data_IF_369021189374
#
_entry.id   IF_369021189374
#
_cell.length_a   1.000
_cell.length_b   1.000
_cell.length_c   1.000
_cell.angle_alpha   90.00
_cell.angle_beta   90.00
_cell.angle_gamma   90.00
#
_symmetry.space_group_name_H-M   'P 1'
#
loop_
_entity.id
_entity.type
_entity.pdbx_description
1 polymer ?
#
# COMPACT_ATOMS: atom_id res chain seq x y z
N UNK A 1 12.14 11.49 -2.31
CA UNK A 1 12.28 11.12 -0.78
C UNK A 1 14.24 11.66 -0.61
N UNK A 2 14.52 11.82 0.34
CA UNK A 2 15.71 12.07 0.79
C UNK A 2 16.08 11.63 2.88
N UNK A 3 17.06 11.14 2.63
CA UNK A 3 17.08 11.00 4.52
C UNK A 3 18.42 10.57 4.35
N UNK A 4 19.11 11.04 5.85
CA UNK A 4 20.08 10.78 6.30
C UNK A 4 20.23 9.44 7.00
N UNK A 5 21.35 8.44 7.02
CA UNK A 5 21.51 7.46 7.90
C UNK A 5 23.04 7.32 7.99
N UNK A 6 23.54 6.32 8.39
CA UNK A 6 24.95 5.96 9.18
C UNK A 6 24.88 7.22 9.85
N UNK A 7 24.75 7.57 11.03
CA UNK A 7 24.76 8.77 12.15
C UNK A 7 25.11 10.13 10.81
N UNK A 8 23.97 10.21 10.51
CA UNK A 8 24.35 11.43 9.43
C UNK A 8 25.71 11.43 8.47
N UNK A 9 26.29 10.59 8.31
CA UNK A 9 27.16 10.39 7.32
C UNK A 9 27.18 9.91 5.66
N UNK A 10 25.91 10.23 5.50
CA UNK A 10 25.27 9.32 4.18
C UNK A 10 24.02 9.73 3.93
N UNK A 11 23.58 10.11 3.10
CA UNK A 11 22.26 10.94 2.44
C UNK A 11 21.89 9.76 1.10
N UNK A 12 20.95 9.46 1.72
CA UNK A 12 20.14 8.59 1.13
C UNK A 12 18.73 9.38 -0.15
N UNK A 13 18.85 9.23 -1.72
CA UNK A 13 17.99 9.74 -2.32
C UNK A 13 17.48 8.91 -3.55
N UNK A 14 16.15 8.83 -2.56
CA UNK A 14 15.33 7.82 -3.55
C UNK A 14 14.58 8.68 -4.24
N UNK A 15 14.63 8.54 -5.69
CA UNK A 15 14.06 9.24 -6.94
C UNK A 15 12.71 8.37 -7.55
N UNK A 16 11.66 8.66 -7.84
CA UNK A 16 10.88 7.71 -8.78
C UNK A 16 10.61 9.01 -10.15
N UNK A 17 10.71 7.89 -11.12
CA UNK A 17 10.31 8.81 -12.42
C UNK A 17 9.49 8.08 -13.50
N UNK A 18 8.91 7.81 -14.38
CA UNK A 18 8.69 7.09 -15.54
C UNK A 18 9.12 6.69 -16.31
N UNK A 19 9.60 5.46 -16.38
CA UNK A 19 10.82 4.80 -17.56
C UNK A 19 9.90 3.83 -18.20
N UNK A 20 10.82 3.91 -19.90
CA UNK A 20 10.53 3.24 -20.82
C UNK A 20 11.35 2.35 -21.00
N UNK A 21 11.30 0.85 -21.70
CA UNK A 21 11.55 -0.28 -22.21
C UNK A 21 11.59 -0.84 -20.69
N UNK A 22 12.16 -2.07 -21.61
CA UNK A 22 12.12 -3.57 -20.49
C UNK A 22 13.37 -3.36 -19.78
N UNK A 23 13.34 -3.42 -18.06
CA UNK A 23 13.94 -3.60 -16.64
C UNK A 23 15.21 -4.65 -17.26
N UNK A 24 15.11 -5.49 -18.09
CA UNK A 24 16.10 -6.82 -18.43
C UNK A 24 17.23 -5.66 -18.85
N UNK A 25 16.73 -4.72 -19.84
CA UNK A 25 17.75 -4.28 -20.66
C UNK A 25 18.63 -3.03 -19.56
N UNK A 26 18.34 -2.65 -18.83
CA UNK A 26 18.92 -1.75 -17.94
C UNK A 26 20.12 -2.01 -17.31
N UNK A 27 20.68 -3.14 -17.15
CA UNK A 27 21.68 -4.17 -16.84
C UNK A 27 22.76 -3.38 -17.76
N UNK A 28 24.21 -3.00 -16.95
CA UNK A 28 25.00 -2.62 -17.75
C UNK A 28 25.07 -1.04 -18.30
N UNK A 29 24.23 -0.18 -17.90
CA UNK A 29 23.67 1.32 -17.97
C UNK A 29 24.56 1.86 -16.91
N UNK A 30 25.22 2.88 -17.39
CA UNK A 30 25.99 3.63 -16.21
C UNK A 30 24.87 4.98 -15.16
N UNK A 31 24.17 3.92 -14.64
CA UNK A 31 22.71 4.22 -13.76
C UNK A 31 23.01 6.12 -12.87
N UNK A 32 24.43 6.65 -12.86
CA UNK A 32 24.47 7.80 -12.35
C UNK A 32 24.12 8.65 -13.70
N UNK A 33 24.77 8.40 -14.96
CA UNK A 33 24.69 9.47 -16.02
C UNK A 33 23.06 9.23 -16.57
N UNK A 34 22.51 8.11 -16.32
CA UNK A 34 20.65 8.14 -16.63
C UNK A 34 19.86 8.80 -15.78
N UNK A 35 20.54 8.52 -14.57
CA UNK A 35 19.57 9.30 -13.50
C UNK A 35 19.66 10.73 -13.81
N UNK A 36 21.17 11.32 -14.20
CA UNK A 36 21.48 13.02 -14.06
C UNK A 36 20.50 13.31 -15.85
N UNK A 37 20.62 12.33 -16.74
CA UNK A 37 20.02 12.89 -17.91
C UNK A 37 18.18 12.67 -18.06
N UNK A 38 17.72 11.92 -16.48
CA UNK A 38 16.58 11.42 -17.06
C UNK A 38 15.85 13.06 -16.08
N UNK A 39 16.62 13.62 -14.79
CA UNK A 39 16.44 14.80 -14.01
C UNK A 39 16.72 15.92 -14.85
N UNK A 40 17.35 16.47 -15.79
CA UNK A 40 18.26 17.24 -16.35
C UNK A 40 16.87 18.36 -16.64
N UNK A 41 17.58 19.78 -15.83
CA UNK A 41 16.57 20.71 -15.89
C UNK A 41 14.95 20.55 -15.05
N UNK A 42 15.16 20.08 -13.99
CA UNK A 42 14.02 20.41 -12.84
C UNK A 42 14.51 20.51 -12.06
N UNK A 43 14.35 20.64 -10.73
CA UNK A 43 14.88 21.38 -9.83
C UNK A 43 16.07 21.70 -9.34
N UNK A 44 16.78 23.32 -9.63
CA UNK A 44 17.86 23.31 -9.10
C UNK A 44 18.78 22.58 -7.75
N UNK A 45 18.20 22.60 -6.71
CA UNK A 45 18.33 21.84 -5.88
C UNK A 45 18.86 20.28 -5.57
N UNK A 46 17.78 19.71 -6.08
CA UNK A 46 17.58 18.32 -6.79
C UNK A 46 19.16 18.09 -7.43
N UNK A 47 19.07 18.64 -8.57
CA UNK A 47 20.31 18.93 -9.89
C UNK A 47 21.55 18.87 -8.95
N UNK A 48 21.76 19.57 -8.44
CA UNK A 48 22.93 20.12 -7.67
C UNK A 48 23.01 18.36 -6.68
N UNK A 49 22.01 18.20 -5.61
CA UNK A 49 22.38 17.41 -5.08
C UNK A 49 22.98 15.70 -5.81
N UNK A 50 21.93 15.47 -7.54
CA UNK A 50 22.39 14.48 -8.34
C UNK A 50 23.94 14.72 -8.97
N UNK A 51 24.35 15.89 -8.89
CA UNK A 51 25.69 16.07 -9.46
C UNK A 51 26.89 15.47 -8.52
N UNK A 52 26.19 15.61 -7.09
CA UNK A 52 27.31 14.77 -6.04
C UNK A 52 27.38 13.36 -5.91
N UNK A 53 26.02 12.37 -6.60
CA UNK A 53 25.91 10.62 -6.73
C UNK A 53 27.27 10.42 -7.36
N UNK A 54 27.93 9.36 -6.62
CA UNK A 54 28.79 8.84 -7.24
C UNK A 54 28.13 7.08 -7.32
N UNK A 55 27.38 6.60 -6.93
CA UNK A 55 26.70 5.68 -7.09
C UNK A 55 25.02 5.40 -7.03
N UNK A 56 24.50 4.86 -8.12
CA UNK A 56 22.83 4.60 -8.24
C UNK A 56 22.73 3.30 -8.97
N UNK A 57 21.25 2.84 -8.11
CA UNK A 57 20.64 1.63 -8.70
C UNK A 57 19.38 1.86 -9.11
N UNK A 58 19.18 1.41 -10.31
CA UNK A 58 17.87 1.71 -11.30
C UNK A 58 17.11 0.51 -11.31
N UNK A 59 15.72 0.53 -10.20
CA UNK A 59 14.91 -0.87 -10.21
C UNK A 59 13.44 -0.34 -10.75
N UNK A 60 13.00 -1.83 -11.40
CA UNK A 60 11.47 -1.04 -11.85
C UNK A 60 10.29 -1.37 -10.78
N UNK A 61 9.19 -0.35 -10.81
CA UNK A 61 8.20 -0.23 -9.83
C UNK A 61 7.07 -1.10 -10.83
N UNK A 62 6.78 -2.21 -10.40
CA UNK A 62 5.74 -3.32 -11.05
C UNK A 62 4.49 -3.26 -10.08
N UNK A 63 3.45 -3.21 -10.44
CA UNK A 63 2.22 -3.49 -9.63
C UNK A 63 1.71 -4.75 -10.44
N UNK A 64 0.60 -5.65 -10.02
CA UNK A 64 0.45 -6.60 -10.57
C UNK A 64 -1.69 -6.13 -10.67
N UNK A 65 -2.47 -6.52 -11.52
CA UNK A 65 -3.70 -7.05 -11.85
C UNK A 65 -4.31 -7.71 -10.68
N UNK A 66 -5.08 -6.99 -9.24
CA UNK A 66 -5.50 -7.38 -8.49
C UNK A 66 -6.48 -8.49 -8.87
N UNK A 67 -5.90 -9.72 -8.33
CA UNK A 67 -7.02 -10.90 -8.84
C UNK A 67 -8.66 -10.65 -7.88
N UNK A 68 -9.62 -11.22 -8.95
CA UNK A 68 -10.70 -11.62 -7.95
C UNK A 68 -10.79 -12.56 -7.24
N UNK A 69 -9.94 -13.24 -6.99
CA UNK A 69 -9.96 -14.28 -6.19
C UNK A 69 -8.54 -14.30 -5.55
N UNK A 70 -8.56 -14.95 -4.45
CA UNK A 70 -7.05 -15.38 -3.82
C UNK A 70 -7.07 -16.83 -3.07
N UNK A 71 -7.92 -17.30 -3.44
CA UNK A 71 -8.13 -18.37 -2.01
C UNK A 71 -8.18 -19.93 -3.13
N UNK A 72 -7.23 -20.77 -3.40
CA UNK A 72 -7.29 -22.04 -3.73
C UNK A 72 -9.06 -23.25 -4.10
N UNK A 73 -9.55 -23.53 -4.63
CA UNK A 73 -10.52 -24.16 -4.80
C UNK A 73 -11.17 -24.84 -3.42
N UNK A 74 -9.93 -25.19 -2.77
CA UNK A 74 -10.20 -26.05 -1.83
C UNK A 74 -10.64 -24.55 -0.45
N UNK A 75 -10.04 -23.35 -0.59
CA UNK A 75 -10.25 -22.88 0.64
C UNK A 75 -9.31 -22.72 1.63
N UNK A 76 -8.13 -23.75 0.97
CA UNK A 76 -7.31 -24.02 2.09
C UNK A 76 -5.70 -23.08 2.18
N UNK A 77 -5.56 -22.77 1.01
CA UNK A 77 -4.43 -22.02 0.99
C UNK A 77 -5.06 -20.47 0.03
N UNK A 78 -4.23 -19.53 0.62
CA UNK A 78 -4.54 -17.82 0.29
C UNK A 78 -3.73 -17.18 -0.17
N UNK A 79 -3.75 -16.16 -1.00
CA UNK A 79 -2.81 -15.32 -1.52
C UNK A 79 -3.36 -13.88 -0.38
N UNK A 80 -2.09 -13.76 0.27
CA UNK A 80 -2.09 -12.26 1.07
C UNK A 80 -0.52 -11.31 0.73
N UNK A 81 -0.64 -9.99 0.91
CA UNK A 81 0.04 -9.41 0.69
C UNK A 81 0.62 -8.82 -1.02
N UNK A 82 1.86 -8.86 -1.03
CA UNK A 82 2.09 -8.54 -2.62
C UNK A 82 2.12 -9.53 -3.79
N UNK A 83 1.96 -10.95 -2.93
CA UNK A 83 1.12 -11.94 -4.06
C UNK A 83 -0.20 -11.81 -4.21
N UNK A 84 -0.95 -11.49 -3.32
CA UNK A 84 -2.33 -11.21 -3.55
C UNK A 84 -2.66 -9.63 -4.65
N UNK A 85 -1.56 -8.72 -4.18
CA UNK A 85 -1.64 -7.62 -4.61
C UNK A 85 -0.42 -6.32 -4.52
N UNK A 86 0.00 -6.67 -4.73
CA UNK A 86 1.86 -6.21 -5.56
C UNK A 86 1.01 -4.90 -6.49
N UNK A 87 1.75 -3.55 -5.65
CA UNK A 87 0.95 -2.32 -5.88
C UNK A 87 2.82 -1.11 -5.93
N UNK A 88 2.42 -0.23 -6.88
CA UNK A 88 3.14 0.68 -7.34
C UNK A 88 3.32 1.81 -5.78
N UNK A 89 4.67 2.35 -5.59
CA UNK A 89 4.75 2.95 -3.53
C UNK A 89 4.54 4.23 -3.92
N UNK A 90 3.40 4.83 -5.12
CA UNK A 90 3.17 5.95 -4.67
C UNK A 90 2.22 6.74 -3.77
N UNK A 91 1.37 5.75 -3.12
CA UNK A 91 0.72 6.24 -1.86
C UNK A 91 1.50 5.56 -0.71
N UNK A 92 2.79 5.53 -0.46
CA UNK A 92 3.81 5.06 0.70
C UNK A 92 4.08 6.53 1.87
N UNK A 93 3.67 7.45 1.44
CA UNK A 93 4.27 8.17 2.07
C UNK A 93 3.51 10.02 1.98
N UNK A 94 2.50 9.73 3.51
CA UNK A 94 1.51 10.87 3.56
C UNK A 94 2.19 11.86 4.53
N UNK A 95 2.30 12.97 4.53
CA UNK A 95 2.68 14.36 5.47
C UNK A 95 1.30 13.71 6.48
N UNK A 96 1.40 13.34 8.02
CA UNK A 96 0.11 13.82 8.64
C UNK A 96 0.08 15.65 8.86
N UNK A 97 -1.02 16.31 8.28
CA UNK A 97 -1.17 17.40 8.94
C UNK A 97 -1.02 17.43 10.51
N UNK A 98 0.19 18.63 10.57
CA UNK A 98 0.29 18.55 12.16
C UNK A 98 -1.08 19.05 13.34
N UNK A 99 -2.05 18.29 12.67
CA UNK A 99 -3.53 18.59 13.99
C UNK A 99 -4.02 17.50 14.12
N UNK A 100 -3.37 16.18 13.73
CA UNK A 100 -3.61 15.16 14.01
C UNK A 100 -2.60 14.06 14.64
N UNK A 101 -2.11 14.71 16.03
CA UNK A 101 -1.26 14.27 17.14
C UNK A 101 -1.71 12.84 17.38
N UNK A 102 -2.90 12.88 17.66
CA UNK A 102 -3.41 11.42 18.35
C UNK A 102 -3.61 9.92 16.96
N UNK A 103 -3.31 10.34 15.59
CA UNK A 103 -3.93 8.62 15.25
C UNK A 103 -2.21 8.31 15.32
N UNK A 104 -2.57 7.53 16.08
CA UNK A 104 -1.81 6.05 16.10
C UNK A 104 -0.69 6.03 15.04
N UNK A 105 0.96 6.29 15.09
CA UNK A 105 1.74 5.34 13.93
C UNK A 105 0.62 4.20 13.18
N UNK A 106 0.33 5.34 11.96
CA UNK A 106 0.00 4.36 10.59
C UNK A 106 1.25 4.15 9.92
N UNK A 107 1.76 2.92 9.48
CA UNK A 107 2.82 2.41 9.37
C UNK A 107 2.36 2.71 7.82
N UNK A 108 3.29 3.07 6.73
CA UNK A 108 3.56 3.29 5.42
C UNK A 108 3.13 2.67 4.77
N UNK A 109 1.89 2.86 3.99
CA UNK A 109 0.82 2.04 3.30
C UNK A 109 0.79 1.09 2.38
N UNK A 110 1.98 0.67 1.97
CA UNK A 110 2.20 -0.77 0.79
C UNK A 110 2.36 -1.64 2.20
N UNK A 111 3.06 -1.75 3.55
CA UNK A 111 3.20 -2.33 4.44
C UNK A 111 1.99 -2.78 5.36
N UNK A 112 1.06 -1.41 5.28
CA UNK A 112 -0.27 -1.70 6.04
C UNK A 112 -1.08 -2.57 5.16
N UNK A 113 -1.25 -2.68 3.97
CA UNK A 113 -2.10 -3.33 3.03
C UNK A 113 -1.29 -5.08 3.41
N UNK A 114 -0.71 -5.33 3.54
CA UNK A 114 -0.38 -7.13 4.18
C UNK A 114 -1.19 -6.88 5.82
N UNK A 115 -0.38 -6.09 6.54
CA UNK A 115 -1.08 -6.06 7.87
C UNK A 115 -2.34 -6.10 8.14
N UNK A 116 -3.55 -5.44 7.27
CA UNK A 116 -4.64 -4.74 6.84
C UNK A 116 -5.06 -6.36 7.00
N UNK A 117 -4.81 -7.16 5.73
CA UNK A 117 -4.99 -8.63 5.77
C UNK A 117 -4.73 -10.04 6.57
N UNK A 118 -3.78 -9.62 7.55
CA UNK A 118 -3.53 -10.14 8.57
C UNK A 118 -4.68 -9.99 9.52
N UNK A 119 -4.70 -8.78 9.67
CA UNK A 119 -6.15 -8.70 10.81
C UNK A 119 -7.49 -9.30 11.13
N UNK A 120 -7.80 -8.49 8.96
CA UNK A 120 -8.57 -9.51 8.37
C UNK A 120 -9.23 -11.20 8.95
N UNK A 121 -8.26 -11.46 8.45
CA UNK A 121 -7.99 -13.42 8.14
C UNK A 121 -8.12 -13.72 9.91
N UNK A 122 -7.32 -12.78 10.46
CA UNK A 122 -7.07 -13.21 11.94
C UNK A 122 -8.81 -13.24 12.40
N UNK A 123 -9.45 -12.15 12.25
CA UNK A 123 -10.45 -11.93 12.43
C UNK A 123 -12.07 -12.54 11.95
N UNK A 124 -11.44 -13.28 10.98
CA UNK A 124 -12.65 -13.75 9.94
C UNK A 124 -12.41 -15.07 10.57
N UNK A 125 -11.17 -15.99 10.78
CA UNK A 125 -10.97 -17.22 11.53
C UNK A 125 -11.79 -17.49 13.16
N UNK A 126 -11.72 -16.29 13.72
CA UNK A 126 -12.03 -16.00 15.16
C UNK A 126 -13.24 -16.33 15.08
N UNK A 127 -14.07 -16.20 14.05
CA UNK A 127 -15.78 -16.72 13.65
C UNK A 127 -15.63 -18.31 13.72
N UNK A 128 -14.90 -19.09 12.92
CA UNK A 128 -14.46 -20.34 12.25
C UNK A 128 -14.25 -21.15 13.71
N UNK A 129 -15.52 -21.40 14.42
CA UNK A 129 -15.64 -22.02 15.75
C UNK A 129 -15.08 -23.39 15.33
N UNK A 130 -15.75 -24.11 14.30
CA UNK A 130 -15.62 -25.72 13.65
C UNK A 130 -14.97 -25.58 12.40
N UNK A 131 -14.23 -26.69 12.19
CA UNK A 131 -13.10 -26.62 10.66
C UNK A 131 -14.06 -26.81 9.24
N UNK A 132 -15.28 -27.24 9.28
CA UNK A 132 -16.44 -26.89 7.89
C UNK A 132 -16.52 -24.98 8.30
N UNK A 133 -16.57 -24.20 8.69
CA UNK A 133 -16.34 -22.90 8.94
C UNK A 133 -15.02 -22.09 8.28
N UNK A 134 -14.23 -22.82 8.19
CA UNK A 134 -12.65 -22.13 7.49
C UNK A 134 -13.17 -21.65 5.96
N UNK A 135 -13.76 -22.51 4.88
CA UNK A 135 -14.24 -22.03 3.75
C UNK A 135 -15.18 -20.72 3.92
N UNK A 136 -15.78 -20.39 4.81
CA UNK A 136 -16.98 -19.55 5.27
C UNK A 136 -15.62 -18.20 5.35
N UNK A 137 -15.03 -18.03 6.39
CA UNK A 137 -13.97 -17.53 6.76
C UNK A 137 -13.09 -16.96 5.95
N UNK A 138 -12.78 -17.81 4.98
CA UNK A 138 -11.81 -17.48 3.75
C UNK A 138 -12.70 -16.63 2.90
N UNK A 139 -14.23 -16.85 2.93
CA UNK A 139 -15.19 -16.19 1.59
C UNK A 139 -14.87 -14.80 2.24
N UNK A 140 -15.29 -14.55 3.66
CA UNK A 140 -15.70 -13.35 4.22
C UNK A 140 -14.40 -12.67 3.95
N UNK A 141 -13.23 -13.06 4.52
CA UNK A 141 -11.77 -12.23 4.12
C UNK A 141 -11.83 -11.74 2.56
N UNK A 142 -12.04 -12.20 1.99
CA UNK A 142 -11.77 -12.41 0.54
C UNK A 142 -13.07 -10.79 0.29
N UNK A 143 -14.04 -11.03 0.66
CA UNK A 143 -14.89 -10.42 0.09
C UNK A 143 -14.44 -8.89 0.63
N UNK A 144 -14.25 -8.47 2.02
CA UNK A 144 -14.03 -7.32 2.58
C UNK A 144 -12.94 -6.94 2.04
N UNK A 145 -11.47 -8.06 1.81
CA UNK A 145 -10.25 -7.42 1.39
C UNK A 145 -9.98 -7.03 -0.09
N UNK A 146 -10.36 -7.60 -1.12
CA UNK A 146 -10.36 -7.52 -2.43
C UNK A 146 -11.24 -6.39 -3.22
N UNK A 147 -12.40 -5.95 -2.20
CA UNK A 147 -12.59 -4.52 -2.49
C UNK A 147 -11.95 -3.02 -2.47
N UNK A 148 -11.49 -3.36 -1.09
CA UNK A 148 -10.41 -2.40 -0.47
C UNK A 148 -9.28 -2.26 -1.15
N UNK A 149 -8.72 -3.22 -1.20
CA UNK A 149 -7.33 -3.45 -1.81
C UNK A 149 -7.30 -3.19 -3.53
N UNK A 150 -8.23 -3.40 -3.83
CA UNK A 150 -8.46 -2.30 -5.49
C UNK A 150 -8.75 -0.76 -5.43
N UNK A 151 -9.84 -0.68 -4.68
CA UNK A 151 -9.68 0.92 -4.39
C UNK A 151 -8.50 1.56 -3.80
N UNK A 152 -7.60 0.90 -2.78
CA UNK A 152 -6.27 1.48 -2.90
C UNK A 152 -4.74 1.39 -3.86
N UNK A 153 -5.14 0.45 -4.72
CA UNK A 153 -4.32 0.14 -5.97
C UNK A 153 -4.75 1.12 -6.44
N UNK A 154 -5.69 1.40 -7.65
CA UNK A 154 -6.65 2.54 -7.97
C UNK A 154 -6.09 3.79 -7.77
N UNK A 155 -6.53 3.98 -6.57
CA UNK A 155 -5.86 5.56 -5.78
C UNK A 155 -4.07 5.66 -6.37
N UNK A 156 -3.07 4.88 -6.10
CA UNK A 156 -2.15 4.09 -6.25
C UNK A 156 -1.23 4.79 -7.07
N UNK A 157 -1.79 4.04 -8.59
CA UNK A 157 -2.18 4.09 -9.63
C UNK A 157 -2.34 5.47 -10.19
N UNK A 158 -3.59 6.20 -9.90
CA UNK A 158 -3.93 7.52 -10.01
C UNK A 158 -3.05 8.46 -9.57
N UNK A 159 -2.47 8.39 -8.62
CA UNK A 159 -1.61 9.30 -7.64
C UNK A 159 -0.26 9.27 -8.60
N UNK A 160 0.42 8.00 -8.73
CA UNK A 160 1.45 8.46 -9.29
C UNK A 160 1.18 9.13 -10.73
N UNK A 161 0.24 9.17 -11.69
CA UNK A 161 0.18 10.04 -12.84
C UNK A 161 -0.23 11.42 -12.64
N UNK A 162 -0.60 11.53 -11.87
CA UNK A 162 -1.22 13.12 -10.92
C UNK A 162 0.38 13.62 -10.73
N UNK A 163 1.51 12.64 -9.84
CA UNK A 163 2.47 13.55 -9.59
C UNK A 163 3.60 13.46 -10.52
N UNK A 164 3.28 13.12 -11.87
CA UNK A 164 4.55 12.55 -12.91
C UNK A 164 3.65 13.03 -14.13
N UNK A 165 2.93 14.18 -14.16
CA UNK A 165 2.13 14.38 -15.36
C UNK A 165 3.30 15.08 -16.31
N UNK A 166 3.38 15.09 -17.47
CA UNK A 166 4.09 15.72 -18.35
C UNK A 166 4.51 17.53 -18.50
N UNK A 167 5.18 18.36 -18.67
CA UNK A 167 5.11 19.98 -18.60
C UNK A 167 4.00 19.77 -19.51
N UNK A 168 3.13 20.81 -19.26
CA UNK A 168 2.03 20.94 -20.18
C UNK A 168 0.42 21.72 -19.66
N UNK A 169 -0.52 22.16 -20.10
CA UNK A 169 -1.84 22.36 -19.55
C UNK A 169 -2.22 21.81 -18.83
N UNK A 170 -2.00 20.51 -18.71
CA UNK A 170 -2.45 19.19 -17.35
C UNK A 170 -1.68 19.83 -16.03
N UNK A 171 -0.42 19.61 -16.37
CA UNK A 171 0.54 20.13 -15.15
C UNK A 171 0.73 21.22 -14.89
N UNK A 172 0.04 22.57 -15.31
CA UNK A 172 -0.26 23.58 -14.90
C UNK A 172 -1.40 23.53 -13.94
N UNK A 173 -2.68 23.20 -14.55
CA UNK A 173 -3.90 22.95 -13.78
C UNK A 173 -3.79 22.16 -12.82
N UNK A 174 -2.82 20.48 -12.32
CA UNK A 174 -2.59 20.27 -11.19
C UNK A 174 -1.56 20.97 -10.33
N UNK A 175 -1.03 22.01 -10.83
CA UNK A 175 0.27 22.77 -10.14
C UNK A 175 -0.74 23.48 -9.29
N UNK A 176 -1.66 24.43 -9.74
CA UNK A 176 -2.48 25.61 -9.77
C UNK A 176 -3.34 25.34 -8.58
N UNK A 177 -3.90 24.00 -8.89
CA UNK A 177 -5.28 23.48 -8.56
C UNK A 177 -4.00 22.87 -6.37
N UNK A 178 -2.64 22.48 -6.72
CA UNK A 178 -2.13 22.48 -5.46
C UNK A 178 -1.21 23.83 -4.53
N UNK A 179 -1.83 24.96 -5.18
CA UNK A 179 -1.16 26.29 -4.91
C UNK A 179 -1.42 26.65 -3.26
N UNK A 180 -2.94 26.44 -2.86
CA UNK A 180 -3.07 26.18 -1.74
C UNK A 180 -2.69 25.57 -0.52
N UNK A 181 -2.15 24.32 -0.98
CA UNK A 181 -1.90 23.67 -0.28
C UNK A 181 -0.49 23.90 0.22
N UNK A 182 0.38 24.14 -1.11
CA UNK A 182 1.74 23.98 -1.03
C UNK A 182 2.45 26.02 -0.11
N UNK A 183 1.18 26.36 0.18
CA UNK A 183 1.31 27.66 1.16
C UNK A 183 0.57 27.77 2.84
N UNK A 184 0.08 26.57 2.56
CA UNK A 184 -0.17 25.99 3.77
C UNK A 184 -1.56 26.41 3.84
N UNK A 185 -2.57 26.81 3.20
CA UNK A 185 -3.76 27.63 3.19
C UNK A 185 -4.93 25.92 3.66
N UNK A 186 -5.98 26.63 3.78
CA UNK A 186 -6.92 25.79 3.87
C UNK A 186 -7.75 25.51 2.60
N UNK A 187 -7.35 23.71 2.33
CA UNK A 187 -8.11 23.43 0.89
C UNK A 187 -9.01 22.57 1.40
N UNK A 188 -10.41 22.07 -0.17
CA UNK A 188 -11.44 20.88 0.59
C UNK A 188 -10.87 19.67 -0.04
N UNK A 189 -10.41 19.71 -1.02
CA UNK A 189 -9.73 18.62 -2.19
C UNK A 189 -8.53 19.44 -2.43
N UNK A 190 -7.73 18.24 -3.05
CA UNK A 190 -6.51 18.71 -3.33
C UNK A 190 -5.83 17.40 -4.63
N UNK A 191 -5.32 17.82 -5.92
CA UNK A 191 -5.16 16.76 -6.45
C UNK A 191 -3.87 15.70 -5.47
N UNK A 192 -3.10 16.19 -4.73
CA UNK A 192 -2.40 15.37 -3.82
C UNK A 192 -3.16 14.55 -3.37
N UNK A 193 -3.16 13.32 -3.43
CA UNK A 193 -3.95 12.50 -2.82
C UNK A 193 -3.44 12.35 -0.91
N UNK A 194 -2.23 12.15 -1.26
CA UNK A 194 -1.68 12.35 0.38
C UNK A 194 -2.50 13.55 1.18
N UNK A 195 -2.65 14.97 0.60
CA UNK A 195 -2.71 15.99 1.44
C UNK A 195 -4.54 16.02 1.14
N UNK A 196 -5.33 15.38 0.08
CA UNK A 196 -6.54 15.61 0.14
C UNK A 196 -7.49 14.97 1.03
N UNK A 197 -8.45 15.63 1.89
CA UNK A 197 -9.20 14.91 2.95
C UNK A 197 -9.84 14.18 2.46
N UNK A 198 -10.29 14.20 1.23
CA UNK A 198 -11.50 12.72 0.57
C UNK A 198 -10.43 11.42 1.11
N UNK A 199 -9.45 11.42 0.30
CA UNK A 199 -8.71 10.17 -0.04
C UNK A 199 -8.03 10.15 1.76
N UNK A 200 -7.56 11.28 2.69
CA UNK A 200 -7.50 10.63 4.17
C UNK A 200 -8.65 10.13 4.88
N UNK A 201 -9.75 10.67 5.06
CA UNK A 201 -11.20 10.15 5.17
C UNK A 201 -11.14 8.93 4.98
N UNK A 202 -11.26 7.91 3.95
CA UNK A 202 -11.04 6.56 4.05
C UNK A 202 -10.20 5.90 4.15
N UNK A 203 -8.44 6.07 3.69
CA UNK A 203 -7.87 5.51 4.08
C UNK A 203 -7.11 5.34 5.06
N UNK A 204 -7.16 6.27 6.03
CA UNK A 204 -6.19 5.99 7.38
C UNK A 204 -7.52 5.78 8.28
N UNK A 205 -8.22 6.11 8.81
CA UNK A 205 -9.62 5.21 9.44
C UNK A 205 -9.86 3.83 9.42
N UNK A 206 -9.41 3.13 8.38
CA UNK A 206 -10.17 1.88 8.32
C UNK A 206 -9.55 0.48 9.43
N UNK A 207 -10.93 0.48 9.74
CA UNK A 207 -10.42 -1.09 10.62
C UNK A 207 -10.76 -2.25 10.20
N UNK A 208 -10.09 -2.88 9.86
CA UNK A 208 -10.20 -4.39 8.74
C UNK A 208 -10.96 -5.29 9.70
N UNK A 209 -10.70 -5.43 11.72
CA UNK A 209 -11.34 -6.29 11.88
C UNK A 209 -13.11 -5.40 11.61
N UNK A 210 -13.44 -4.30 12.27
CA UNK A 210 -14.65 -3.83 12.14
C UNK A 210 -15.32 -4.45 10.66
N UNK A 211 -14.56 -4.36 9.24
CA UNK A 211 -15.28 -4.76 7.88
C UNK A 211 -15.45 -6.38 8.22
N UNK A 212 -14.72 -6.88 8.65
CA UNK A 212 -14.92 -8.44 8.66
C UNK A 212 -16.09 -8.16 9.78
N UNK A 213 -16.30 -8.02 11.01
CA UNK A 213 -17.52 -8.35 11.94
C UNK A 213 -18.76 -7.44 11.26
N UNK A 214 -18.57 -6.78 10.21
CA UNK A 214 -19.78 -6.93 9.57
C UNK A 214 -20.36 -7.24 8.75
N UNK A 215 -19.15 -8.03 7.32
CA UNK A 215 -19.17 -8.49 6.63
C UNK A 215 -19.47 -10.02 7.28
N UNK A 216 -19.12 -10.42 8.32
CA UNK A 216 -19.97 -11.45 8.88
C UNK A 216 -21.30 -11.67 9.60
N UNK A 217 -21.57 -10.60 10.07
CA UNK A 217 -22.79 -10.46 10.65
C UNK A 217 -24.14 -10.30 9.38
N UNK A 218 -23.42 -9.68 8.39
CA UNK A 218 -24.48 -9.59 6.99
C UNK A 218 -24.73 -10.75 6.33
N UNK A 219 -24.07 -12.19 6.15
CA UNK A 219 -23.28 -13.24 5.84
C UNK A 219 -22.72 -14.21 6.68
N UNK A 220 -23.27 -14.45 7.80
CA UNK A 220 -22.72 -15.62 8.51
C UNK A 220 -23.57 -17.00 8.97
N UNK A 221 -23.79 -17.79 9.73
CA UNK A 221 -24.50 -18.52 9.46
C UNK A 221 -25.51 -18.34 10.12
N UNK A 222 -26.78 -18.45 9.35
CA UNK A 222 -28.48 -18.60 10.50
C UNK A 222 -28.45 -19.48 11.14
N UNK A 223 -28.20 -19.08 12.65
CA UNK A 223 -28.30 -20.08 13.94
C UNK A 223 -30.35 -20.42 13.16
N UNK A 224 -30.53 -21.38 14.38
CA UNK A 224 -31.87 -22.05 13.82
C UNK A 224 -33.30 -20.91 13.92
N UNK A 225 -33.20 -19.69 14.12
CA UNK A 225 -33.75 -18.87 14.36
C UNK A 225 -33.52 -18.00 13.06
N UNK A 226 -33.01 -18.19 12.19
CA UNK A 226 -32.53 -17.35 10.78
C UNK A 226 -31.91 -15.74 10.92
N UNK A 227 -31.48 -16.21 12.07
CA UNK A 227 -30.59 -14.71 12.24
C UNK A 227 -28.64 -15.32 11.79
N UNK A 228 -27.98 -14.39 11.17
CA UNK A 228 -26.61 -14.36 11.23
C UNK A 228 -25.99 -14.58 12.60
N UNK A 229 -25.33 -15.27 13.29
CA UNK A 229 -25.58 -15.44 15.09
C UNK A 229 -24.19 -15.94 15.40
N UNK A 230 -23.37 -14.38 15.70
CA UNK A 230 -22.01 -14.92 16.60
C UNK A 230 -22.71 -15.76 17.51
N UNK A 231 -22.34 -16.91 17.80
CA UNK A 231 -22.27 -18.02 18.29
C UNK A 231 -23.16 -17.54 19.90
N UNK A 232 -24.00 -17.81 20.70
CA UNK A 232 -24.71 -16.51 22.04
C UNK A 232 -23.45 -16.59 22.91
N UNK A 233 -22.36 -16.98 23.11
CA UNK A 233 -21.37 -16.68 24.40
C UNK A 233 -20.65 -15.18 23.47
N UNK A 234 -20.32 -15.02 22.16
CA UNK A 234 -20.05 -13.94 21.78
C UNK A 234 -20.12 -12.65 21.51
N UNK A 235 -21.50 -12.34 21.93
CA UNK A 235 -21.98 -11.05 22.41
C UNK A 235 -22.00 -9.93 23.26
N UNK A 236 -21.38 -11.23 24.54
CA UNK A 236 -21.21 -9.91 25.52
C UNK A 236 -19.60 -9.48 25.25
N UNK A 237 -18.54 -9.66 24.28
CA UNK A 237 -17.08 -9.54 24.88
C UNK A 237 -16.75 -9.16 22.99
N UNK A 238 -17.47 -8.74 22.21
CA UNK A 238 -17.50 -7.95 20.94
C UNK A 238 -17.70 -7.00 21.19
N UNK A 239 -18.35 -6.63 21.97
CA UNK A 239 -18.93 -4.93 22.01
C UNK A 239 -17.80 -4.12 23.84
N UNK A 240 -16.71 -4.87 23.90
CA UNK A 240 -16.36 -4.91 24.95
C UNK A 240 -14.60 -4.30 25.48
N UNK A 241 -14.02 -4.81 24.55
CA UNK A 241 -12.74 -4.66 24.48
C UNK A 241 -12.06 -3.95 22.89
N UNK A 242 -11.79 -2.86 23.11
CA UNK A 242 -11.00 -2.01 22.29
C UNK A 242 -9.30 -2.48 22.27
N UNK A 243 -8.83 -2.61 21.13
CA UNK A 243 -6.91 -3.47 21.27
C UNK A 243 -7.37 -4.63 21.83
N UNK A 244 -7.10 -5.72 21.01
CA UNK A 244 -6.81 -6.72 21.19
C UNK A 244 -4.75 -6.81 20.66
N UNK A 245 -4.35 -7.29 22.12
CA UNK A 245 -3.03 -7.14 22.16
C UNK A 245 -2.27 -8.19 21.34
N UNK A 246 -1.88 -8.28 20.09
CA UNK A 246 -1.42 -9.30 19.56
C UNK A 246 0.06 -10.32 19.77
N UNK A 247 0.46 -10.91 20.76
CA UNK A 247 1.50 -11.58 20.73
C UNK A 247 1.91 -12.36 19.60
N UNK A 248 2.72 -11.81 18.52
CA UNK A 248 3.29 -12.21 17.49
C UNK A 248 4.46 -13.39 18.23
N UNK A 249 4.33 -14.87 18.43
CA UNK A 249 5.31 -15.65 18.48
C UNK A 249 5.34 -16.06 16.92
N UNK A 250 6.61 -16.39 16.53
CA UNK A 250 7.00 -17.17 15.09
C UNK A 250 6.44 -18.47 15.35
N UNK A 251 6.12 -19.39 14.57
CA UNK A 251 5.71 -20.56 14.26
C UNK A 251 6.53 -20.82 13.01
N UNK A 252 7.44 -22.34 13.27
CA UNK A 252 8.21 -22.93 12.38
C UNK A 252 7.32 -22.58 10.52
N UNK A 253 8.19 -22.33 9.41
CA UNK A 253 7.92 -22.97 8.61
C UNK A 253 7.23 -23.84 7.85
N UNK A 254 6.22 -22.94 7.49
CA UNK A 254 5.12 -24.23 6.40
C UNK A 254 6.09 -24.37 4.91
N UNK A 255 6.06 -25.38 3.94
CA UNK A 255 6.30 -25.85 2.81
C UNK A 255 5.80 -24.77 1.77
N UNK A 256 6.83 -24.18 1.54
CA UNK A 256 6.31 -23.61 -0.27
C UNK A 256 5.61 -24.46 -1.00
N UNK A 257 4.38 -24.29 -0.74
CA UNK A 257 3.53 -24.61 -2.57
C UNK A 257 3.97 -23.43 -3.35
N UNK A 258 4.00 -24.01 -4.41
CA UNK A 258 4.15 -23.53 -5.79
C UNK A 258 3.06 -23.14 -6.50
N UNK A 259 2.82 -21.82 -6.31
CA UNK A 259 1.32 -21.39 -6.82
C UNK A 259 1.67 -21.11 -8.38
N UNK A 260 0.98 -21.29 -9.48
CA UNK A 260 1.36 -21.31 -10.64
C UNK A 260 1.42 -19.90 -10.75
N UNK A 261 2.71 -19.54 -11.89
CA UNK A 261 2.42 -17.58 -11.90
C UNK A 261 1.78 -17.61 -13.29
N UNK A 262 1.29 -18.59 -13.85
CA UNK A 262 0.47 -18.29 -15.15
C UNK A 262 -0.99 -17.46 -14.78
N UNK A 263 -0.86 -16.13 -13.69
CA UNK A 263 -2.18 -15.73 -13.40
C UNK A 263 -1.99 -14.49 -13.41
N UNK A 264 -0.35 -13.76 -12.86
CA UNK A 264 -0.23 -13.03 -12.33
C UNK A 264 0.36 -12.07 -13.32
N UNK A 265 -0.34 -11.55 -14.20
CA UNK A 265 0.13 -9.86 -14.89
C UNK A 265 1.15 -8.94 -13.98
N UNK A 266 2.38 -8.99 -14.33
CA UNK A 266 3.17 -7.64 -13.80
C UNK A 266 2.86 -6.21 -15.12
N UNK A 267 2.79 -5.49 -14.78
CA UNK A 267 2.42 -4.02 -15.32
C UNK A 267 3.42 -3.18 -14.94
N UNK A 268 4.23 -2.27 -15.95
CA UNK A 268 5.79 -1.14 -15.41
C UNK A 268 4.65 -0.39 -15.47
N UNK A 269 5.07 0.29 -14.13
CA UNK A 269 4.64 1.59 -13.90
C UNK A 269 5.54 2.82 -13.67
N UNK A 270 6.45 2.31 -13.80
CA UNK A 270 7.76 2.83 -13.47
C UNK A 270 9.09 2.98 -13.28
N UNK A 271 10.21 3.24 -13.01
CA UNK A 271 11.41 3.22 -12.14
C UNK A 271 11.81 3.74 -10.92
N UNK A 272 12.56 3.40 -9.68
CA UNK A 272 12.93 4.28 -8.51
C UNK A 272 14.66 4.20 -8.98
N UNK A 273 15.21 5.25 -8.92
CA UNK A 273 16.84 5.34 -8.68
C UNK A 273 16.91 5.00 -6.78
N UNK A 274 17.78 4.60 -6.74
CA UNK A 274 18.04 4.86 -5.03
C UNK A 274 19.80 4.81 -5.44
N UNK A 275 20.27 6.23 -4.49
CA UNK A 275 21.74 6.74 -4.49
C UNK A 275 22.15 7.24 -2.82
N UNK A 276 23.20 6.61 -2.81
CA UNK A 276 24.03 7.13 -1.48
C UNK A 276 25.00 8.03 -1.88
N UNK A 277 24.70 9.04 -1.03
CA UNK A 277 26.12 10.10 -1.23
C UNK A 277 26.72 10.66 0.27
N UNK A 278 28.01 10.80 0.30
CA UNK A 278 28.48 11.36 1.33
C UNK A 278 28.44 12.29 1.62
N UNK A 279 27.76 12.72 2.97
CA UNK A 279 27.38 14.20 3.73
C UNK A 279 28.79 14.78 4.09
N UNK A 280 29.26 15.85 3.67
CA UNK A 280 30.78 16.57 4.13
C UNK A 280 30.03 17.52 4.88
#
# INVERSE_FOLDING_TARGET
MAYRFANDKLLNLVVTHPAHGEPETWNGIDHVAALRRDFKGWDPALTTLLDMVQTAAKSPLKDIRVPEKWSSPSRKTILVGDAAHAMLSFMASGRPSLLIIDMQLTLRLGAAMAVEDAVALAESLRFATRKDMVSQAVAVFEQVRIPRVKQVHDATVKHGYTLHLPDGPEQQSRDKAMEKEVNGEHFISSPNQWSDPTVLSWLYPHKPAVAVRKAWAERGPKNHNGVNGFGNGQKREAAAEGMCDYQLEPSSNPPCLSIRPDSVELRAGGSVYNAAQAVN
#
